data_IF_866244290251
#
_entry.id   IF_866244290251
#
_cell.length_a   1.000
_cell.length_b   1.000
_cell.length_c   1.000
_cell.angle_alpha   90.00
_cell.angle_beta   90.00
_cell.angle_gamma   90.00
#
_symmetry.space_group_name_H-M   'P 1'
#
loop_
_entity.id
_entity.type
_entity.pdbx_description
1 polymer ?
#
# COMPACT_ATOMS: atom_id res chain seq x y z
N UNK A 1 19.51 -41.15 -34.60
CA UNK A 1 19.50 -39.30 -35.30
C UNK A 1 18.45 -38.71 -33.95
N UNK A 2 19.90 -37.73 -33.09
CA UNK A 2 19.36 -37.18 -32.22
C UNK A 2 18.50 -35.73 -32.47
N UNK A 3 17.21 -36.01 -31.96
CA UNK A 3 16.82 -33.91 -32.15
C UNK A 3 16.93 -33.47 -30.56
N UNK A 4 17.69 -32.45 -30.61
CA UNK A 4 17.97 -31.94 -29.92
C UNK A 4 16.44 -30.96 -29.48
N UNK A 5 16.00 -30.81 -27.93
CA UNK A 5 15.17 -29.82 -27.76
C UNK A 5 15.92 -29.04 -26.81
N UNK A 6 15.97 -28.02 -27.05
CA UNK A 6 16.44 -26.93 -26.23
C UNK A 6 15.36 -25.97 -25.43
N UNK A 7 15.26 -25.99 -24.25
CA UNK A 7 14.43 -25.86 -23.74
C UNK A 7 15.32 -24.39 -23.13
N UNK A 8 14.02 -23.66 -23.63
CA UNK A 8 14.70 -22.07 -23.09
C UNK A 8 14.40 -21.51 -21.31
N UNK A 9 15.30 -21.56 -21.18
CA UNK A 9 15.69 -20.38 -19.72
C UNK A 9 14.94 -19.15 -20.49
N UNK A 10 13.97 -19.55 -19.59
CA UNK A 10 13.08 -18.04 -18.93
C UNK A 10 13.86 -16.37 -18.26
N UNK A 11 13.19 -15.97 -19.04
CA UNK A 11 14.70 -14.59 -18.89
C UNK A 11 14.58 -14.33 -17.49
N UNK A 12 15.71 -14.14 -16.63
CA UNK A 12 16.10 -13.87 -15.39
C UNK A 12 15.17 -13.00 -14.85
N UNK A 13 14.76 -12.98 -13.49
CA UNK A 13 14.83 -12.45 -12.30
C UNK A 13 15.82 -11.57 -12.38
N UNK A 14 14.95 -10.12 -13.07
CA UNK A 14 16.20 -8.53 -13.09
C UNK A 14 16.74 -8.67 -11.72
N UNK A 15 17.77 -9.08 -11.23
CA UNK A 15 18.24 -8.66 -10.68
C UNK A 15 18.30 -7.08 -10.64
N UNK A 16 18.23 -6.56 -9.99
CA UNK A 16 18.26 -4.75 -9.39
C UNK A 16 19.50 -4.73 -9.36
N UNK A 17 20.44 -3.97 -10.61
CA UNK A 17 21.73 -3.32 -10.26
C UNK A 17 22.04 -2.18 -9.26
N UNK A 18 21.66 -2.47 -8.13
CA UNK A 18 21.86 -1.16 -6.91
C UNK A 18 22.86 -1.44 -6.00
N UNK A 19 23.51 -1.00 -5.69
CA UNK A 19 24.68 -0.94 -4.54
C UNK A 19 24.31 -1.76 -3.32
N UNK A 20 25.33 -3.15 -2.58
CA UNK A 20 25.01 -3.61 -1.58
C UNK A 20 24.60 -2.82 -1.11
N UNK A 21 23.22 -2.55 -0.70
CA UNK A 21 22.92 -1.35 0.64
C UNK A 21 22.59 -2.74 2.14
N UNK A 22 23.63 -2.55 3.11
CA UNK A 22 23.22 -3.48 4.10
C UNK A 22 21.87 -3.87 4.42
N UNK A 23 21.36 -4.91 4.73
CA UNK A 23 20.30 -5.35 5.41
C UNK A 23 20.58 -5.84 6.83
N UNK A 24 19.26 -5.65 7.47
CA UNK A 24 19.26 -6.17 8.54
C UNK A 24 19.40 -7.73 8.98
N UNK A 25 19.78 -8.63 9.46
CA UNK A 25 19.44 -10.43 9.48
C UNK A 25 18.49 -10.38 10.38
N UNK A 26 17.84 -11.94 9.89
CA UNK A 26 16.48 -11.58 10.65
C UNK A 26 16.39 -11.81 12.31
N UNK A 27 17.03 -12.55 12.63
CA UNK A 27 17.09 -12.09 14.36
C UNK A 27 17.49 -10.89 14.84
N UNK A 28 18.34 -9.57 14.35
CA UNK A 28 18.27 -8.61 14.47
C UNK A 28 17.00 -7.53 14.51
N UNK A 29 15.98 -8.14 13.17
CA UNK A 29 14.76 -8.02 13.39
C UNK A 29 13.96 -8.17 14.31
N UNK A 30 13.75 -9.34 14.80
CA UNK A 30 13.06 -9.83 15.88
C UNK A 30 13.69 -9.00 17.14
N UNK A 31 15.19 -8.77 17.08
CA UNK A 31 15.58 -7.84 18.19
C UNK A 31 15.08 -6.59 18.41
N UNK A 32 14.91 -5.79 17.28
CA UNK A 32 14.58 -5.00 17.36
C UNK A 32 13.10 -4.24 17.30
N UNK A 33 12.46 -5.67 16.89
CA UNK A 33 10.66 -5.58 16.82
C UNK A 33 10.68 -5.52 18.24
N UNK A 34 10.98 -6.18 19.18
CA UNK A 34 11.23 -6.75 20.23
C UNK A 34 11.10 -5.48 21.38
N UNK A 35 12.19 -4.26 20.85
CA UNK A 35 12.72 -3.10 21.62
C UNK A 35 12.31 -1.83 21.22
N UNK A 36 11.11 -2.27 20.34
CA UNK A 36 9.74 -0.80 19.91
C UNK A 36 8.96 -0.51 21.39
N UNK A 37 9.25 0.78 21.25
CA UNK A 37 8.13 1.79 22.61
C UNK A 37 7.15 1.24 22.38
N UNK A 38 6.13 1.60 23.35
CA UNK A 38 5.00 1.61 23.81
C UNK A 38 3.87 2.64 22.93
N UNK A 39 4.68 3.54 22.27
CA UNK A 39 4.16 5.04 21.35
C UNK A 39 4.36 4.21 20.26
N UNK A 40 5.48 3.40 19.63
CA UNK A 40 5.56 2.94 18.47
C UNK A 40 4.53 1.68 18.01
N UNK A 41 4.45 0.39 19.17
CA UNK A 41 3.37 -0.20 19.47
C UNK A 41 2.27 0.24 18.88
N UNK A 42 1.52 1.10 19.76
CA UNK A 42 0.24 1.92 19.40
C UNK A 42 0.24 1.93 18.20
N UNK A 43 0.98 2.58 17.52
CA UNK A 43 1.35 3.29 15.99
C UNK A 43 1.12 2.19 14.57
N UNK A 44 1.90 1.14 15.45
CA UNK A 44 1.71 -0.02 14.38
C UNK A 44 0.08 -0.55 14.68
N UNK A 45 -0.59 -0.84 15.75
CA UNK A 45 -2.07 -0.56 15.80
C UNK A 45 -2.72 -0.11 14.69
N UNK A 46 -2.77 1.04 14.98
CA UNK A 46 -3.82 2.23 14.56
C UNK A 46 -2.99 2.13 12.52
N UNK A 47 -1.74 1.37 12.41
CA UNK A 47 -1.49 1.28 10.53
C UNK A 47 -2.40 0.35 10.46
N UNK A 48 -2.09 -1.34 11.48
CA UNK A 48 -2.90 -2.29 11.28
C UNK A 48 -4.38 -1.88 11.11
N UNK A 49 -5.09 -1.35 12.22
CA UNK A 49 -6.84 -0.80 11.79
C UNK A 49 -6.92 -0.04 11.07
N UNK A 50 -6.25 0.99 10.33
CA UNK A 50 -6.76 1.24 8.70
C UNK A 50 -6.50 0.66 8.15
N UNK A 51 -5.36 -0.27 7.47
CA UNK A 51 -5.23 -1.47 6.47
C UNK A 51 -6.08 -2.54 6.57
N UNK A 52 -6.31 -2.72 7.61
CA UNK A 52 -7.19 -4.13 7.69
C UNK A 52 -8.48 -4.30 6.78
N UNK A 53 -9.43 -3.28 7.09
CA UNK A 53 -10.53 -3.48 5.80
C UNK A 53 -10.07 -3.66 4.49
N UNK A 54 -8.98 -3.30 3.63
CA UNK A 54 -8.51 -3.35 2.62
C UNK A 54 -8.05 -5.12 2.35
N UNK A 55 -7.78 -5.80 3.13
CA UNK A 55 -7.57 -7.07 3.15
C UNK A 55 -8.19 -8.13 3.88
N UNK A 56 -9.00 -7.49 4.28
CA UNK A 56 -10.05 -8.50 5.01
C UNK A 56 -9.78 -8.85 6.25
N UNK A 57 -8.97 -9.21 6.75
CA UNK A 57 -8.65 -9.50 8.32
C UNK A 57 -9.00 -8.48 8.52
N UNK A 58 -8.63 -9.02 10.08
CA UNK A 58 -8.77 -8.25 11.59
C UNK A 58 -7.49 -7.59 12.06
N UNK A 59 -7.22 -6.40 12.20
CA UNK A 59 -6.40 -5.74 12.82
C UNK A 59 -5.23 -6.31 13.16
N UNK A 60 -5.46 -7.39 14.08
CA UNK A 60 -4.87 -8.34 15.06
C UNK A 60 -3.75 -9.13 13.60
N UNK A 61 -4.65 -9.82 12.88
CA UNK A 61 -4.32 -10.67 11.96
C UNK A 61 -3.11 -10.37 10.66
N UNK A 62 -3.61 -8.93 10.45
CA UNK A 62 -2.83 -8.00 9.64
C UNK A 62 -1.46 -7.74 10.50
N UNK A 63 -1.78 -7.64 11.72
CA UNK A 63 -0.32 -7.76 12.21
C UNK A 63 0.86 -8.69 12.56
N UNK A 64 -0.05 -9.39 12.62
CA UNK A 64 0.72 -11.02 13.11
C UNK A 64 1.20 -11.37 12.05
N UNK A 65 0.58 -11.37 10.56
CA UNK A 65 1.03 -11.59 9.05
C UNK A 65 2.10 -11.14 9.10
N UNK A 66 2.16 -9.48 9.13
CA UNK A 66 3.36 -8.55 9.31
C UNK A 66 4.63 -8.90 9.54
N UNK A 67 4.40 -9.89 11.18
CA UNK A 67 5.91 -10.11 11.64
C UNK A 67 6.15 -11.17 11.29
N UNK A 68 5.12 -12.34 10.80
CA UNK A 68 5.48 -13.51 10.68
C UNK A 68 6.47 -13.13 8.63
N UNK A 69 6.07 -12.46 8.51
CA UNK A 69 6.23 -11.97 6.91
C UNK A 69 7.90 -11.13 7.42
N UNK A 70 7.57 -10.19 8.03
CA UNK A 70 9.03 -9.51 9.18
C UNK A 70 10.29 -10.58 8.90
N UNK A 71 9.99 -11.46 10.25
CA UNK A 71 10.80 -12.72 10.68
C UNK A 71 11.38 -13.58 9.69
N UNK A 72 10.56 -14.24 8.30
CA UNK A 72 10.31 -15.28 7.59
C UNK A 72 10.87 -14.58 6.24
N UNK A 73 10.39 -14.26 5.40
CA UNK A 73 10.38 -13.94 4.05
C UNK A 73 10.57 -11.88 3.44
N UNK A 74 10.54 -10.98 4.54
CA UNK A 74 10.68 -9.87 3.56
C UNK A 74 12.10 -9.79 4.79
N UNK A 75 13.05 -8.90 3.79
CA UNK A 75 14.32 -8.30 4.00
C UNK A 75 14.44 -6.56 4.01
N UNK A 76 14.66 -6.32 5.09
CA UNK A 76 15.03 -5.06 5.75
C UNK A 76 16.08 -4.03 5.75
N UNK A 77 16.25 -2.95 4.71
CA UNK A 77 17.49 -1.88 4.90
C UNK A 77 17.70 -1.48 5.79
N UNK A 78 19.35 -2.04 6.31
CA UNK A 78 19.67 -0.67 7.35
C UNK A 78 19.40 0.58 7.34
N UNK A 79 18.85 1.38 8.62
CA UNK A 79 18.04 2.41 8.66
C UNK A 79 17.04 2.71 8.35
N UNK A 80 16.25 1.73 7.82
CA UNK A 80 14.94 2.03 7.83
C UNK A 80 14.51 1.82 9.24
N UNK A 81 13.50 2.40 9.51
CA UNK A 81 12.68 2.44 10.99
C UNK A 81 11.86 1.09 11.05
N UNK A 82 11.74 0.47 12.07
CA UNK A 82 11.01 -0.88 12.23
C UNK A 82 9.31 -0.30 12.26
N UNK A 83 8.79 0.30 12.62
CA UNK A 83 7.45 0.93 12.37
C UNK A 83 7.02 1.17 10.54
N UNK A 84 7.89 2.01 10.00
CA UNK A 84 8.07 1.90 8.55
C UNK A 84 7.88 1.10 7.77
N UNK A 85 9.12 -0.05 7.78
CA UNK A 85 9.14 -0.95 7.58
C UNK A 85 7.87 -2.45 7.63
N UNK A 86 7.22 -1.98 8.67
CA UNK A 86 6.34 -3.13 9.41
C UNK A 86 5.01 -2.48 8.48
N UNK A 87 4.91 -0.70 8.44
CA UNK A 87 3.93 -0.33 7.68
C UNK A 87 3.84 -0.59 6.01
N UNK A 88 5.39 -0.75 5.69
CA UNK A 88 5.40 -1.23 4.12
C UNK A 88 4.79 -2.81 4.03
N UNK A 89 5.22 -3.53 4.76
CA UNK A 89 4.51 -5.23 4.80
C UNK A 89 3.02 -5.05 4.63
N UNK A 90 2.59 -4.06 5.75
CA UNK A 90 1.18 -4.15 5.49
C UNK A 90 0.48 -3.58 4.47
N UNK A 91 0.89 -2.41 3.93
CA UNK A 91 0.79 -1.72 3.05
C UNK A 91 0.83 -2.89 1.58
N UNK A 92 1.27 -3.44 1.99
CA UNK A 92 1.42 -4.61 0.30
C UNK A 92 0.58 -5.95 0.64
N UNK A 93 0.45 -6.62 2.25
CA UNK A 93 -0.73 -7.02 2.31
C UNK A 93 -2.15 -6.69 1.97
N UNK A 94 -2.26 -5.44 1.99
CA UNK A 94 -3.76 -4.96 1.60
C UNK A 94 -3.60 -4.78 0.13
N UNK A 95 -2.48 -4.49 -0.32
CA UNK A 95 -2.21 -3.90 -1.66
C UNK A 95 -2.74 -5.87 -2.77
N UNK A 96 -1.94 -6.66 -2.00
CA UNK A 96 -2.52 -8.08 -3.05
C UNK A 96 -3.74 -8.30 -2.25
N UNK A 97 -4.50 -8.40 -1.45
CA UNK A 97 -5.74 -8.75 -1.04
C UNK A 97 -7.05 -7.68 -1.51
N UNK A 98 -6.35 -5.95 -2.23
CA UNK A 98 -7.05 -5.58 -2.80
C UNK A 98 -7.16 -6.72 -4.23
N UNK A 99 -6.26 -6.49 -4.91
CA UNK A 99 -5.73 -6.91 -6.43
C UNK A 99 -6.33 -8.48 -6.62
N UNK A 100 -6.33 -9.36 -5.39
CA UNK A 100 -6.90 -10.65 -5.70
C UNK A 100 -8.16 -10.84 -5.55
N UNK A 101 -8.59 -9.53 -4.88
CA UNK A 101 -10.34 -8.95 -4.69
C UNK A 101 -10.66 -8.88 -6.20
N UNK A 102 -10.42 -8.01 -6.76
CA UNK A 102 -10.71 -7.13 -8.33
C UNK A 102 -10.43 -8.42 -9.02
N UNK A 103 -9.60 -9.12 -9.21
CA UNK A 103 -9.21 -10.34 -10.04
C UNK A 103 -10.05 -11.43 -9.83
N UNK A 104 -11.22 -11.79 -8.23
CA UNK A 104 -11.86 -12.43 -8.05
C UNK A 104 -13.34 -12.07 -8.83
N UNK A 105 -13.44 -10.52 -9.06
CA UNK A 105 -14.97 -10.45 -9.38
C UNK A 105 -14.82 -10.22 -10.94
N UNK A 106 -13.68 -10.01 -11.23
CA UNK A 106 -13.18 -10.00 -12.75
C UNK A 106 -13.57 -11.40 -13.25
N UNK A 107 -13.05 -12.60 -12.75
CA UNK A 107 -13.53 -13.78 -12.68
C UNK A 107 -14.63 -14.50 -12.54
N UNK A 108 -15.49 -13.64 -12.23
CA UNK A 108 -17.19 -14.50 -11.86
C UNK A 108 -17.09 -15.13 -10.39
N UNK A 109 -15.72 -15.39 -9.84
CA UNK A 109 -15.59 -16.23 -8.51
C UNK A 109 -15.82 -16.01 -7.46
N UNK A 110 -16.77 -14.32 -7.09
CA UNK A 110 -16.77 -13.83 -6.10
C UNK A 110 -18.59 -14.28 -6.12
N UNK A 111 -19.20 -15.04 -4.83
CA UNK A 111 -20.44 -15.29 -4.87
C UNK A 111 -21.38 -14.08 -4.77
N UNK A 112 -22.37 -13.74 -5.86
CA UNK A 112 -23.39 -12.62 -5.68
C UNK A 112 -24.04 -13.35 -4.58
N UNK A 113 -24.24 -12.61 -3.29
CA UNK A 113 -25.53 -12.72 -2.38
C UNK A 113 -26.65 -11.82 -3.22
N UNK A 114 -27.56 -12.10 -3.27
CA UNK A 114 -28.88 -11.16 -3.32
C UNK A 114 -29.38 -11.26 -1.92
N UNK A 115 -29.79 -9.72 -1.49
CA UNK A 115 -30.08 -9.30 -0.02
C UNK A 115 -31.31 -9.01 -0.90
N UNK A 116 -32.75 -9.84 -0.36
CA UNK A 116 -33.85 -9.73 -0.53
C UNK A 116 -34.27 -8.26 -0.29
N UNK A 117 -33.74 -7.03 0.53
CA UNK A 117 -33.87 -6.19 0.89
C UNK A 117 -33.92 -5.11 -0.37
N UNK A 118 -32.84 -5.30 -0.87
CA UNK A 118 -32.68 -3.67 -1.77
C UNK A 118 -33.73 -3.90 -2.84
N UNK A 119 -34.42 -3.03 -3.02
CA UNK A 119 -35.86 -2.55 -4.23
C UNK A 119 -36.97 -2.81 -3.27
N UNK A 120 -37.25 -3.63 -2.52
CA UNK A 120 -37.95 -4.11 -1.82
C UNK A 120 -38.57 -2.87 -0.30
N UNK A 121 -39.81 -2.60 -0.02
CA UNK A 121 -40.24 -1.70 1.39
C UNK A 121 -39.35 -0.33 1.19
N UNK A 122 -38.72 0.28 0.18
CA UNK A 122 -38.46 1.38 -0.08
C UNK A 122 -36.86 1.68 0.27
N UNK A 123 -36.23 0.39 0.61
CA UNK A 123 -34.89 0.61 0.73
C UNK A 123 -33.87 0.61 -1.11
N UNK A 124 -33.20 1.61 -0.97
CA UNK A 124 -32.66 2.10 -2.16
C UNK A 124 -31.93 0.85 -2.36
N UNK A 125 -31.61 0.68 -3.71
CA UNK A 125 -30.52 0.29 -4.66
C UNK A 125 -29.25 0.45 -4.10
N UNK A 126 -28.14 0.14 -3.54
CA UNK A 126 -27.00 0.44 -3.68
C UNK A 126 -26.40 1.32 -5.34
N UNK A 127 -26.54 2.84 -5.08
CA UNK A 127 -25.65 2.96 -6.09
C UNK A 127 -23.93 2.66 -6.72
N UNK A 128 -24.11 1.93 -7.43
CA UNK A 128 -22.47 1.43 -7.51
C UNK A 128 -22.27 2.54 -8.68
N UNK A 129 -21.28 3.63 -8.14
CA UNK A 129 -20.83 4.51 -8.45
C UNK A 129 -19.52 3.67 -8.95
N UNK A 130 -19.05 3.14 -10.04
CA UNK A 130 -17.64 2.91 -10.65
C UNK A 130 -17.59 3.59 -12.14
N UNK A 131 -16.81 4.24 -12.57
CA UNK A 131 -16.38 5.07 -13.67
C UNK A 131 -16.63 3.72 -14.80
N UNK A 132 -17.74 4.35 -16.04
CA UNK A 132 -17.88 3.77 -16.93
C UNK A 132 -16.01 3.12 -17.50
N UNK A 133 -16.68 2.06 -18.65
CA UNK A 133 -15.21 1.58 -19.52
C UNK A 133 -14.70 2.82 -20.03
N UNK A 134 -15.04 3.69 -20.34
CA UNK A 134 -14.79 5.08 -21.19
C UNK A 134 -13.97 5.93 -20.46
N UNK A 135 -14.83 6.07 -19.28
CA UNK A 135 -13.61 7.16 -18.14
C UNK A 135 -12.69 6.62 -17.62
N UNK A 136 -12.69 5.19 -17.44
CA UNK A 136 -11.49 4.40 -16.67
C UNK A 136 -10.11 4.17 -17.96
N UNK A 137 -10.85 4.19 -19.18
CA UNK A 137 -9.83 4.28 -20.32
C UNK A 137 -9.47 5.42 -20.66
N UNK A 138 -10.39 6.81 -20.45
CA UNK A 138 -9.67 8.17 -20.66
C UNK A 138 -8.94 8.49 -19.39
N UNK A 139 -9.09 8.06 -18.19
CA UNK A 139 -8.93 8.20 -16.70
C UNK A 139 -7.50 7.64 -17.26
N UNK A 140 -6.89 6.22 -17.11
CA UNK A 140 -5.63 5.67 -17.56
C UNK A 140 -4.40 6.28 -19.01
N UNK A 141 -5.64 7.21 -20.00
CA UNK A 141 -4.61 7.63 -21.06
C UNK A 141 -3.77 8.82 -20.29
N UNK A 142 -4.73 9.37 -19.61
CA UNK A 142 -4.42 10.90 -19.13
C UNK A 142 -3.67 11.01 -17.69
N UNK A 143 -4.01 10.29 -16.92
CA UNK A 143 -3.37 10.75 -15.38
C UNK A 143 -2.82 9.10 -15.04
N UNK A 144 -2.44 8.42 -15.88
CA UNK A 144 -2.29 7.10 -15.94
C UNK A 144 -0.19 7.10 -15.55
N UNK A 145 0.70 8.32 -16.45
CA UNK A 145 1.90 8.49 -16.14
C UNK A 145 2.24 10.10 -15.15
N UNK A 146 1.02 10.26 -14.93
CA UNK A 146 1.70 11.81 -13.77
C UNK A 146 0.84 10.97 -12.38
N UNK A 147 0.57 9.72 -12.42
CA UNK A 147 0.15 8.98 -11.18
C UNK A 147 0.88 8.40 -10.81
N UNK A 148 1.71 7.60 -11.72
CA UNK A 148 2.64 6.84 -11.56
C UNK A 148 4.23 7.15 -11.41
N UNK A 149 4.24 8.23 -11.82
CA UNK A 149 5.49 9.21 -11.27
C UNK A 149 5.25 9.93 -10.07
N UNK A 150 3.77 10.33 -9.97
CA UNK A 150 4.06 10.85 -8.32
C UNK A 150 4.09 9.98 -7.46
N UNK A 151 3.63 8.69 -7.30
CA UNK A 151 3.63 7.29 -6.72
C UNK A 151 5.46 6.97 -6.46
N UNK A 152 5.83 7.29 -7.54
CA UNK A 152 7.35 7.27 -7.86
C UNK A 152 8.18 7.94 -6.77
N UNK A 153 8.58 8.73 -6.95
CA UNK A 153 8.32 10.10 -5.86
C UNK A 153 8.88 9.85 -4.69
N UNK A 154 7.40 9.23 -3.97
CA UNK A 154 7.01 9.02 -2.60
C UNK A 154 7.82 7.19 -2.43
N UNK A 155 8.68 6.74 -3.52
CA UNK A 155 8.78 5.64 -3.20
C UNK A 155 9.38 4.90 -2.07
N UNK A 156 9.32 3.75 -1.27
CA UNK A 156 10.12 3.82 -0.11
C UNK A 156 10.22 4.87 0.83
N UNK A 157 9.46 5.89 1.23
CA UNK A 157 9.40 6.69 2.29
C UNK A 157 7.90 6.46 2.74
N UNK A 158 7.82 5.41 3.62
CA UNK A 158 6.36 4.65 3.89
C UNK A 158 5.52 6.01 4.91
N UNK A 159 6.11 6.70 5.44
CA UNK A 159 5.45 8.17 6.08
C UNK A 159 4.76 9.05 4.99
N UNK A 160 5.44 8.98 3.86
CA UNK A 160 4.70 9.90 2.71
C UNK A 160 3.67 9.37 2.25
N UNK A 161 4.03 7.86 1.60
CA UNK A 161 3.08 6.64 1.51
C UNK A 161 1.30 6.90 2.26
N UNK A 162 1.97 6.79 3.65
CA UNK A 162 0.97 6.86 3.91
C UNK A 162 0.61 8.04 4.04
N UNK A 163 0.67 8.83 4.39
CA UNK A 163 0.08 10.35 3.90
C UNK A 163 -0.74 10.30 3.03
N UNK A 164 -0.20 9.86 1.88
CA UNK A 164 -0.93 10.02 0.49
C UNK A 164 -2.17 8.73 0.34
N UNK A 165 -2.09 7.70 1.04
CA UNK A 165 -3.52 7.14 1.31
C UNK A 165 -4.35 7.41 2.09
N UNK A 166 -3.62 7.91 2.94
CA UNK A 166 -5.25 8.46 3.99
C UNK A 166 -5.88 9.72 3.53
N UNK A 167 -4.94 10.69 2.59
CA UNK A 167 -5.70 11.74 1.86
C UNK A 167 -6.33 11.38 0.33
N UNK A 168 -6.30 10.40 -0.05
CA UNK A 168 -7.13 9.35 -1.00
C UNK A 168 -8.21 8.98 -0.12
N UNK A 169 -8.19 8.30 0.76
CA UNK A 169 -9.47 8.18 1.04
C UNK A 169 -10.17 9.43 2.20
N UNK A 170 -9.39 10.28 1.86
CA UNK A 170 -10.59 11.87 2.44
C UNK A 170 -10.41 12.10 3.78
N UNK A 171 -9.24 11.58 4.80
CA UNK A 171 -9.29 11.57 5.93
C UNK A 171 -8.44 12.76 6.27
N UNK A 172 -9.12 13.69 7.13
CA UNK A 172 -8.51 14.97 7.32
C UNK A 172 -8.21 15.50 8.78
N UNK A 173 -7.51 16.71 9.12
CA UNK A 173 -7.03 16.96 10.22
C UNK A 173 -6.62 15.86 11.52
N UNK A 174 -7.87 15.75 12.22
CA UNK A 174 -7.09 14.96 13.53
C UNK A 174 -6.51 13.19 13.08
N UNK A 175 -7.63 13.26 11.94
CA UNK A 175 -7.71 11.81 11.32
C UNK A 175 -6.57 11.36 10.73
N UNK A 176 -5.76 12.54 10.01
CA UNK A 176 -4.35 12.15 9.52
C UNK A 176 -3.45 12.20 10.23
N UNK A 177 -3.32 13.31 11.11
CA UNK A 177 -2.58 13.75 13.04
C UNK A 177 -2.63 11.89 13.59
N UNK A 178 -3.67 11.26 13.65
CA UNK A 178 -3.92 10.29 14.02
C UNK A 178 -3.13 8.92 13.50
N UNK A 179 -3.55 8.95 12.52
CA UNK A 179 -2.88 7.88 11.21
C UNK A 179 -1.54 8.25 11.32
N UNK A 180 -0.80 9.32 10.93
CA UNK A 180 0.80 9.20 10.97
C UNK A 180 1.35 9.68 12.38
N UNK A 181 0.50 9.37 13.37
CA UNK A 181 1.48 9.59 15.14
C UNK A 181 1.69 11.29 14.57
N UNK A 182 0.86 12.04 14.28
CA UNK A 182 2.03 13.55 14.47
C UNK A 182 1.14 14.46 15.19
N UNK A 183 1.33 15.52 15.66
CA UNK A 183 0.47 16.79 15.88
C UNK A 183 0.34 17.78 14.10
N UNK A 184 -0.79 18.81 15.31
CA UNK A 184 -0.53 19.53 14.13
C UNK A 184 0.51 20.27 12.84
N UNK A 185 1.65 20.19 13.79
CA UNK A 185 2.85 20.89 13.01
C UNK A 185 3.93 19.70 12.45
N UNK A 186 3.45 18.49 12.81
CA UNK A 186 4.14 17.42 12.16
C UNK A 186 3.72 17.23 10.81
N UNK A 187 2.12 17.28 11.03
CA UNK A 187 1.45 16.97 9.83
C UNK A 187 1.61 18.12 8.85
N UNK A 188 1.98 19.50 9.30
CA UNK A 188 2.11 20.42 8.41
C UNK A 188 3.56 20.17 7.33
N UNK A 189 4.48 19.65 8.53
CA UNK A 189 5.52 19.54 7.94
C UNK A 189 5.61 18.13 7.38
N UNK A 190 5.05 17.04 6.74
CA UNK A 190 4.99 15.82 6.37
C UNK A 190 4.21 16.23 4.90
N UNK A 191 3.31 17.27 4.87
CA UNK A 191 2.61 17.70 3.58
C UNK A 191 3.33 18.77 3.03
N UNK A 192 4.23 19.38 3.89
CA UNK A 192 5.15 20.53 2.90
C UNK A 192 6.45 19.18 2.30
N UNK A 193 6.69 18.45 3.03
CA UNK A 193 7.91 17.49 2.58
C UNK A 193 6.89 16.82 0.63
N UNK A 194 5.94 16.14 0.80
CA UNK A 194 4.99 15.78 0.09
C UNK A 194 5.24 16.79 -1.16
N UNK A 195 4.65 17.77 -0.91
CA UNK A 195 4.17 19.58 -1.85
C UNK A 195 5.86 19.23 -2.61
N UNK A 196 7.17 19.20 -1.80
CA UNK A 196 8.55 19.52 -2.46
C UNK A 196 8.26 18.27 -3.39
N UNK A 197 8.28 17.68 -2.83
CA UNK A 197 8.80 16.19 -4.05
C UNK A 197 7.50 16.35 -5.22
N UNK A 198 7.05 16.62 -5.18
CA UNK A 198 5.81 16.75 -6.20
C UNK A 198 6.25 18.02 -7.06
N UNK A 199 6.67 19.22 -6.68
CA UNK A 199 7.10 19.98 -7.27
C UNK A 199 8.43 20.04 -7.76
N UNK A 200 8.87 19.30 -7.17
CA UNK A 200 10.45 18.65 -7.93
C UNK A 200 10.42 17.92 -9.36
N UNK A 201 8.93 16.54 -9.07
CA UNK A 201 8.44 16.11 -9.95
C UNK A 201 8.06 16.31 -11.07
N UNK A 202 7.36 17.76 -10.82
CA UNK A 202 6.80 18.20 -11.71
C UNK A 202 6.68 19.59 -11.89
N UNK A 203 7.99 20.23 -12.30
CA UNK A 203 8.42 21.37 -12.19
C UNK A 203 7.47 22.48 -13.20
N UNK A 204 7.17 21.95 -14.22
CA UNK A 204 6.13 22.80 -15.37
C UNK A 204 4.70 21.98 -14.63
N UNK A 205 4.14 21.79 -13.99
CA UNK A 205 2.62 21.10 -13.55
C UNK A 205 2.56 19.77 -14.04
N UNK A 206 1.24 19.60 -13.79
CA UNK A 206 1.25 18.11 -13.90
C UNK A 206 0.62 18.58 -15.40
N UNK A 207 1.75 17.60 -16.87
CA UNK A 207 0.69 17.60 -18.35
C UNK A 207 -0.38 16.51 -17.99
N UNK A 208 -1.47 17.33 -18.10
CA UNK A 208 -2.83 16.53 -17.47
C UNK A 208 -3.56 16.66 -19.41
#
# INVERSE_FOLDING_TARGET
MRKAQGGLMGPGAQADDGADVPRYAPDEIIDAVGQLSPAELARIEDISRYFAPRCAMQPEDLRQEAYARAFGTRSCKVGTGMVDFLAGIMKSIASDGYRSRKKARENGALEVVYVEAYGANGVPEPAFEAPSPEEAALSRRYHGDALAKALACIDGDEELQLLAEGVFDGLRGKELEDLLDKDTKGLAAVRKRLARRLDATFPNGVSV
#
